data_IF_374266114617
#
_entry.id   IF_374266114617
#
_cell.length_a   1.000
_cell.length_b   1.000
_cell.length_c   1.000
_cell.angle_alpha   90.00
_cell.angle_beta   90.00
_cell.angle_gamma   90.00
#
_symmetry.space_group_name_H-M   'P 1'
#
loop_
_entity.id
_entity.type
_entity.pdbx_description
1 polymer ?
#
# COMPACT_ATOMS: atom_id res chain seq x y z
N UNK A 1 19.56 -27.02 -13.64
CA UNK A 1 18.51 -26.75 -12.73
C UNK A 1 19.20 -27.01 -10.93
N UNK A 2 20.60 -27.02 -11.12
CA UNK A 2 21.62 -26.82 -9.48
C UNK A 2 20.75 -25.10 -9.26
N UNK A 3 21.17 -24.08 -10.31
CA UNK A 3 20.74 -22.62 -9.95
C UNK A 3 19.56 -22.27 -9.30
N UNK A 4 18.81 -22.70 -9.88
CA UNK A 4 17.28 -22.73 -9.95
C UNK A 4 16.68 -23.37 -8.40
N UNK A 5 17.16 -24.27 -8.64
CA UNK A 5 16.99 -24.50 -6.71
C UNK A 5 17.93 -23.35 -5.57
N UNK A 6 19.08 -23.21 -5.81
CA UNK A 6 19.79 -22.33 -5.28
C UNK A 6 19.03 -20.93 -5.17
N UNK A 7 18.36 -20.36 -5.60
CA UNK A 7 17.53 -18.85 -6.33
C UNK A 7 16.80 -19.28 -5.11
N UNK A 8 15.37 -20.35 -5.12
CA UNK A 8 14.46 -20.82 -4.25
C UNK A 8 15.11 -20.90 -2.93
N UNK A 9 16.40 -21.50 -2.69
CA UNK A 9 16.33 -21.73 -1.21
C UNK A 9 16.72 -20.23 -0.59
N UNK A 10 18.08 -19.62 -1.53
CA UNK A 10 18.08 -18.17 -1.03
C UNK A 10 16.55 -17.38 -0.77
N UNK A 11 15.70 -17.28 -1.21
CA UNK A 11 14.56 -16.35 -1.33
C UNK A 11 13.89 -16.85 -0.30
N UNK A 12 13.74 -18.53 -0.09
CA UNK A 12 12.99 -18.98 1.02
C UNK A 12 13.47 -18.74 2.51
N UNK A 13 14.58 -18.76 2.90
CA UNK A 13 15.49 -19.19 3.98
C UNK A 13 16.68 -18.23 3.98
N UNK A 14 17.03 -17.44 2.94
CA UNK A 14 18.07 -16.36 3.32
C UNK A 14 19.49 -16.75 3.25
N UNK A 15 19.96 -16.74 4.52
CA UNK A 15 21.40 -16.93 5.01
C UNK A 15 21.76 -18.48 5.00
N UNK A 16 20.98 -19.03 5.33
CA UNK A 16 21.00 -20.40 5.18
C UNK A 16 21.27 -21.35 3.70
N UNK A 17 21.14 -20.94 2.74
CA UNK A 17 21.94 -20.94 1.49
C UNK A 17 23.26 -21.22 1.42
N UNK A 18 24.06 -20.40 2.23
CA UNK A 18 25.52 -20.16 2.38
C UNK A 18 26.30 -21.81 3.82
N UNK A 19 25.27 -21.96 4.26
CA UNK A 19 25.83 -23.25 5.58
C UNK A 19 25.51 -24.53 4.74
N UNK A 20 23.88 -24.30 3.53
CA UNK A 20 23.80 -25.35 2.92
C UNK A 20 24.82 -25.81 1.62
N UNK A 21 25.44 -24.33 0.69
CA UNK A 21 26.56 -24.79 -0.10
C UNK A 21 27.63 -25.41 0.44
N UNK A 22 28.08 -24.74 1.59
CA UNK A 22 29.19 -25.35 2.14
C UNK A 22 29.03 -26.99 2.99
N UNK A 23 28.20 -27.24 3.71
CA UNK A 23 28.00 -28.49 4.05
C UNK A 23 27.95 -29.53 2.83
N UNK A 24 26.94 -29.23 1.53
CA UNK A 24 26.90 -29.90 0.56
C UNK A 24 28.54 -29.97 -0.21
N UNK A 25 28.86 -29.40 -0.33
CA UNK A 25 30.20 -29.28 -1.16
C UNK A 25 31.25 -30.18 -0.38
N UNK A 26 31.63 -30.24 0.72
CA UNK A 26 32.54 -30.93 1.77
C UNK A 26 31.73 -32.22 1.55
N UNK A 27 30.70 -32.59 1.66
CA UNK A 27 30.01 -34.00 1.64
C UNK A 27 30.46 -34.27 0.21
N UNK A 28 30.24 -33.39 -1.00
CA UNK A 28 30.54 -33.92 -2.15
C UNK A 28 32.43 -34.37 -2.67
N UNK A 29 32.69 -33.70 -2.07
CA UNK A 29 34.66 -33.75 -1.95
C UNK A 29 34.63 -34.99 -1.52
N UNK A 30 34.17 -35.43 -0.32
CA UNK A 30 34.55 -36.34 0.58
C UNK A 30 33.87 -37.90 0.00
N UNK A 31 32.50 -38.09 -1.03
CA UNK A 31 32.34 -38.70 -1.44
C UNK A 31 33.12 -38.76 -2.72
N UNK A 32 33.70 -38.31 -3.88
CA UNK A 32 34.90 -38.19 -5.02
C UNK A 32 35.94 -38.32 -4.55
N UNK A 33 36.59 -37.99 -2.88
CA UNK A 33 38.04 -38.58 -2.85
C UNK A 33 37.89 -39.99 -2.13
N UNK A 34 37.34 -40.47 -1.46
CA UNK A 34 37.15 -41.15 -0.03
C UNK A 34 36.60 -42.77 -1.08
N UNK A 35 35.28 -42.28 -2.03
CA UNK A 35 34.71 -43.44 -2.50
C UNK A 35 34.35 -43.24 -4.17
N UNK A 36 34.92 -42.35 -4.73
CA UNK A 36 35.00 -42.53 -6.14
C UNK A 36 33.88 -41.60 -6.59
N UNK A 37 33.19 -41.41 -5.96
CA UNK A 37 31.23 -41.38 -6.53
C UNK A 37 31.39 -39.83 -6.93
N UNK A 38 30.69 -39.82 -8.10
CA UNK A 38 30.38 -38.51 -8.59
C UNK A 38 29.09 -38.47 -8.40
N UNK A 39 28.60 -37.06 -7.89
CA UNK A 39 27.50 -36.70 -7.20
C UNK A 39 27.53 -35.09 -8.03
N UNK A 40 25.56 -36.02 -8.51
CA UNK A 40 25.25 -35.27 -9.34
C UNK A 40 24.39 -33.87 -8.64
N UNK A 41 25.24 -32.98 -9.13
CA UNK A 41 25.04 -31.48 -8.38
C UNK A 41 23.56 -30.65 -9.26
N UNK A 42 23.12 -31.54 -9.87
CA UNK A 42 21.30 -31.60 -10.58
C UNK A 42 20.68 -31.62 -9.29
N UNK A 43 20.63 -32.11 -8.43
CA UNK A 43 20.05 -32.62 -7.15
C UNK A 43 19.99 -32.03 -6.27
N UNK A 44 18.76 -31.93 -5.47
CA UNK A 44 19.00 -31.11 -4.12
C UNK A 44 19.15 -31.94 -2.78
N UNK A 45 20.08 -31.92 -2.53
CA UNK A 45 20.31 -33.01 -1.26
C UNK A 45 19.08 -32.38 0.20
N UNK A 46 17.85 -33.06 0.07
CA UNK A 46 17.01 -32.63 1.10
C UNK A 46 17.03 -32.93 2.33
N UNK A 47 17.54 -34.27 2.56
CA UNK A 47 18.02 -34.40 4.30
C UNK A 47 18.95 -33.59 4.43
N UNK A 48 20.33 -32.82 3.93
CA UNK A 48 21.40 -31.46 4.44
C UNK A 48 20.37 -30.39 4.78
N UNK A 49 19.49 -30.21 3.59
CA UNK A 49 18.76 -29.31 4.19
C UNK A 49 17.40 -29.30 4.93
N UNK A 50 17.15 -29.97 5.03
CA UNK A 50 16.45 -30.18 6.37
C UNK A 50 16.80 -30.10 7.82
N UNK A 51 18.23 -30.79 7.90
CA UNK A 51 19.08 -31.08 9.06
C UNK A 51 19.67 -29.11 9.66
N UNK A 52 20.05 -28.30 8.37
CA UNK A 52 20.14 -26.88 8.39
C UNK A 52 18.81 -26.46 8.63
N UNK A 53 17.66 -26.40 8.33
CA UNK A 53 16.49 -25.94 8.65
C UNK A 53 16.16 -26.30 10.21
N UNK A 54 16.53 -27.48 10.81
CA UNK A 54 15.99 -27.35 11.96
C UNK A 54 15.04 -26.52 12.50
N UNK A 55 13.95 -26.72 12.77
CA UNK A 55 13.16 -25.11 13.49
C UNK A 55 12.75 -23.92 12.31
N UNK A 56 13.28 -23.85 11.72
CA UNK A 56 13.43 -22.56 11.37
C UNK A 56 11.86 -22.58 10.15
N UNK A 57 11.32 -21.40 10.24
CA UNK A 57 10.01 -21.04 9.43
C UNK A 57 10.47 -20.67 7.50
N UNK A 58 10.34 -21.16 6.47
CA UNK A 58 10.31 -20.96 5.52
C UNK A 58 9.71 -19.47 4.96
N UNK A 59 11.13 -18.57 4.59
CA UNK A 59 9.56 -17.11 4.53
C UNK A 59 9.48 -16.94 3.21
N UNK A 60 7.71 -17.24 3.14
CA UNK A 60 7.31 -17.09 1.92
C UNK A 60 7.08 -15.28 1.29
N UNK A 61 7.08 -14.52 2.35
CA UNK A 61 7.18 -12.94 2.11
C UNK A 61 7.98 -12.43 2.58
N UNK A 62 9.05 -11.71 2.28
CA UNK A 62 10.31 -10.79 2.52
C UNK A 62 9.61 -9.90 3.44
N UNK A 63 8.49 -9.58 3.45
CA UNK A 63 7.75 -7.75 4.33
C UNK A 63 7.47 -8.17 5.45
N UNK A 64 6.53 -9.59 5.82
CA UNK A 64 6.10 -9.81 7.16
C UNK A 64 6.51 -11.13 7.62
N UNK A 65 7.41 -11.60 7.15
CA UNK A 65 8.17 -12.43 7.59
C UNK A 65 7.27 -14.22 7.48
N UNK A 66 6.16 -13.59 6.91
CA UNK A 66 4.44 -15.37 6.97
C UNK A 66 5.38 -16.31 6.02
N UNK A 67 4.84 -17.02 6.58
CA UNK A 67 4.67 -18.46 5.46
C UNK A 67 3.78 -18.01 4.44
N UNK A 68 2.28 -17.52 5.04
CA UNK A 68 0.96 -18.12 4.24
C UNK A 68 0.43 -17.34 2.97
N UNK A 69 1.90 -16.53 2.36
CA UNK A 69 1.90 -15.80 1.09
C UNK A 69 3.02 -15.27 0.70
N UNK A 70 2.97 -14.90 -0.31
CA UNK A 70 4.18 -14.13 -1.31
C UNK A 70 4.47 -13.04 -0.96
N UNK A 71 5.51 -12.46 -1.27
CA UNK A 71 5.52 -10.99 -1.29
C UNK A 71 4.57 -9.89 -1.78
N UNK A 72 4.05 -10.38 -2.84
CA UNK A 72 3.38 -10.02 -4.16
C UNK A 72 1.84 -9.66 -3.06
N UNK A 73 1.04 -10.74 -2.21
CA UNK A 73 0.12 -10.74 -1.81
C UNK A 73 0.13 -10.42 0.07
N UNK A 74 1.37 -9.72 0.24
CA UNK A 74 1.39 -9.60 1.13
C UNK A 74 -0.09 -8.38 2.09
N UNK A 75 -0.36 -9.10 3.25
CA UNK A 75 -1.56 -7.66 3.53
C UNK A 75 -0.76 -6.50 4.06
N UNK A 76 0.03 -6.59 4.24
CA UNK A 76 1.27 -5.42 4.89
C UNK A 76 1.60 -4.41 3.75
N UNK A 77 1.63 -4.94 2.43
CA UNK A 77 2.12 -4.04 1.24
C UNK A 77 1.33 -2.89 0.96
N UNK A 78 -0.11 -3.15 1.31
CA UNK A 78 -1.52 -2.37 1.52
C UNK A 78 -1.15 -0.86 2.34
N UNK A 79 0.00 -0.63 2.85
CA UNK A 79 -0.27 0.56 3.54
C UNK A 79 0.38 1.75 2.26
N UNK A 80 0.28 1.71 1.25
CA UNK A 80 0.79 2.70 -0.21
C UNK A 80 -0.32 2.80 -1.16
N UNK A 81 -1.32 2.34 -1.15
CA UNK A 81 -2.39 2.36 -2.09
C UNK A 81 -3.56 2.55 -1.16
N UNK A 82 -4.58 3.76 -1.30
CA UNK A 82 -5.65 3.71 -0.99
C UNK A 82 -6.36 3.30 -2.57
N UNK A 83 -7.32 1.89 -2.62
CA UNK A 83 -7.91 1.58 -3.71
C UNK A 83 -8.81 1.97 -4.13
N UNK A 84 -8.68 3.55 -4.05
CA UNK A 84 -9.81 5.04 -5.17
C UNK A 84 -8.71 5.98 -5.48
N UNK A 85 -7.66 5.94 -5.46
CA UNK A 85 -6.95 6.68 -7.45
C UNK A 85 -7.27 8.19 -6.82
N UNK A 86 -6.76 8.77 -5.49
CA UNK A 86 -6.08 9.88 -5.28
C UNK A 86 -5.08 10.08 -4.29
N UNK A 87 -3.58 10.87 -5.04
CA UNK A 87 -2.22 11.16 -4.37
C UNK A 87 -3.16 11.51 -2.98
N UNK A 88 -2.17 10.91 -2.09
CA UNK A 88 -1.96 11.48 -0.76
C UNK A 88 -1.15 12.38 -0.84
N UNK A 89 -1.39 13.97 0.25
CA UNK A 89 -1.02 15.33 0.05
C UNK A 89 -0.52 15.55 1.17
N UNK A 90 0.66 15.47 1.41
CA UNK A 90 1.17 16.24 2.61
C UNK A 90 1.48 17.37 2.74
N UNK A 91 1.47 18.00 3.79
CA UNK A 91 1.63 19.50 4.68
C UNK A 91 2.31 19.53 5.79
N UNK A 92 3.27 20.07 6.11
CA UNK A 92 3.98 20.06 7.71
C UNK A 92 4.30 19.08 8.13
N UNK A 93 4.53 17.87 7.54
CA UNK A 93 4.51 16.19 7.74
C UNK A 93 3.17 16.00 8.16
N UNK A 94 1.89 16.27 8.26
CA UNK A 94 0.53 16.02 8.33
C UNK A 94 -0.27 15.67 7.32
N UNK A 95 -0.87 14.47 6.94
CA UNK A 95 -1.72 14.24 5.92
C UNK A 95 -2.82 15.27 5.61
N UNK A 96 -3.38 15.94 4.53
CA UNK A 96 -4.02 16.31 3.70
C UNK A 96 -4.73 15.22 4.26
N UNK A 97 -6.75 16.39 4.49
CA UNK A 97 -8.34 15.48 4.87
C UNK A 97 -8.47 15.66 3.37
N UNK A 98 -8.41 14.30 2.52
CA UNK A 98 -8.68 14.11 0.86
C UNK A 98 -10.18 14.74 0.74
N UNK A 99 -11.14 14.27 1.96
CA UNK A 99 -12.27 14.42 1.86
C UNK A 99 -13.15 16.35 2.18
N UNK A 100 -12.16 16.83 2.45
CA UNK A 100 -12.31 17.83 2.64
C UNK A 100 -11.98 19.14 1.72
N UNK A 101 -10.89 18.24 0.82
CA UNK A 101 -10.76 19.11 -0.43
C UNK A 101 -11.27 18.06 -1.44
N UNK A 102 -12.29 17.83 -1.17
CA UNK A 102 -13.15 17.14 -2.75
C UNK A 102 -14.72 17.94 -2.40
N UNK A 103 -15.87 17.69 -3.38
CA UNK A 103 -17.00 18.39 -3.46
C UNK A 103 -17.43 18.40 -2.31
N UNK A 104 -17.73 16.82 -1.32
CA UNK A 104 -18.57 16.62 -0.44
C UNK A 104 -18.54 17.63 0.96
N UNK A 105 -17.08 18.07 1.02
CA UNK A 105 -16.22 18.07 2.44
C UNK A 105 -16.12 17.11 3.42
N UNK A 106 -15.43 17.49 4.38
CA UNK A 106 -15.50 16.88 5.80
C UNK A 106 -16.43 17.46 6.90
N UNK A 107 -17.15 16.29 6.96
CA UNK A 107 -18.34 16.76 8.14
C UNK A 107 -17.45 16.40 9.95
N UNK A 108 -16.38 15.45 9.73
CA UNK A 108 -15.99 15.00 10.92
C UNK A 108 -15.77 16.06 12.04
N UNK A 109 -16.20 16.10 13.19
CA UNK A 109 -15.74 16.99 14.13
C UNK A 109 -14.42 16.84 14.87
N UNK A 110 -14.10 15.79 14.38
CA UNK A 110 -12.48 15.87 14.85
C UNK A 110 -11.64 14.52 13.67
N UNK A 111 -11.49 15.54 12.91
CA UNK A 111 -11.11 14.74 12.11
C UNK A 111 -8.95 14.99 12.27
N UNK A 112 -8.42 13.12 11.88
CA UNK A 112 -7.27 13.15 12.08
C UNK A 112 -6.22 13.92 10.94
N UNK A 113 -6.84 14.18 9.70
CA UNK A 113 -6.38 14.03 8.95
C UNK A 113 -6.35 16.58 8.51
N UNK A 114 -5.90 16.95 8.22
CA UNK A 114 -5.47 18.56 8.69
C UNK A 114 -6.76 19.31 7.30
N UNK A 115 -7.46 19.91 7.82
CA UNK A 115 -8.12 20.46 7.18
C UNK A 115 -7.56 21.41 6.48
N UNK A 116 -6.64 21.96 5.39
CA UNK A 116 -6.21 22.83 4.77
C UNK A 116 -6.10 22.75 2.88
N UNK A 117 -7.02 23.61 2.38
CA UNK A 117 -7.13 23.96 1.03
C UNK A 117 -5.66 23.59 0.40
N UNK A 118 -5.39 22.40 -0.61
CA UNK A 118 -3.94 22.08 -1.31
C UNK A 118 -4.03 23.09 -2.21
N UNK A 119 -4.70 23.83 -2.71
CA UNK A 119 -3.98 24.78 -3.36
C UNK A 119 -3.53 26.08 -2.88
N UNK A 120 -3.76 27.05 -1.72
CA UNK A 120 -4.13 27.96 -1.20
C UNK A 120 -3.52 27.70 0.16
N UNK A 121 -3.43 26.95 1.02
CA UNK A 121 -3.09 26.32 2.18
C UNK A 121 -3.75 27.28 3.20
N UNK A 122 -5.21 27.52 3.20
CA UNK A 122 -5.78 28.38 3.76
C UNK A 122 -6.57 26.77 4.56
N UNK A 123 -7.28 26.90 6.08
CA UNK A 123 -8.41 26.53 6.55
C UNK A 123 -9.88 26.78 6.35
N UNK A 124 -9.88 27.86 6.11
CA UNK A 124 -11.57 28.11 5.28
C UNK A 124 -11.86 27.92 4.09
N UNK A 125 -11.84 26.75 3.51
CA UNK A 125 -12.42 26.11 2.19
C UNK A 125 -11.48 24.90 2.28
N UNK A 126 -12.07 23.83 1.25
CA UNK A 126 -11.84 22.96 0.64
C UNK A 126 -11.02 23.24 -1.10
N UNK A 127 -10.13 22.47 -1.28
CA UNK A 127 -10.08 22.66 -3.10
C UNK A 127 -10.82 23.58 -4.07
N UNK A 128 -11.83 22.58 -3.97
CA UNK A 128 -13.30 23.33 -4.81
C UNK A 128 -14.01 24.27 -4.58
N UNK A 129 -13.91 25.01 -2.97
CA UNK A 129 -14.10 26.35 -2.68
C UNK A 129 -12.97 27.42 -3.16
N UNK A 130 -12.21 26.57 -3.65
CA UNK A 130 -10.59 28.03 -3.80
C UNK A 130 -10.62 28.49 -5.08
N UNK A 131 -10.74 29.87 -4.34
CA UNK A 131 -10.33 31.46 -5.39
C UNK A 131 -9.10 30.79 -6.78
N UNK A 132 -8.13 30.30 -6.06
CA UNK A 132 -6.86 30.05 -6.89
C UNK A 132 -7.01 28.74 -7.59
N UNK A 133 -8.41 27.72 -7.50
CA UNK A 133 -8.18 26.47 -8.61
C UNK A 133 -8.42 27.40 -9.48
N UNK A 134 -7.30 26.25 -10.84
CA UNK A 134 -7.33 26.56 -11.69
C UNK A 134 -7.72 25.94 -12.76
N UNK A 135 -8.24 24.65 -12.50
CA UNK A 135 -9.62 23.96 -12.79
C UNK A 135 -10.99 24.69 -13.14
N UNK A 136 -11.11 25.95 -14.00
CA UNK A 136 -11.81 26.65 -14.52
C UNK A 136 -12.88 25.63 -14.89
N UNK A 137 -14.11 25.72 -14.47
CA UNK A 137 -15.62 25.82 -14.79
C UNK A 137 -15.68 26.63 -16.21
N UNK A 138 -15.73 25.61 -17.39
CA UNK A 138 -16.42 26.37 -18.28
C UNK A 138 -17.94 27.15 -17.92
N UNK A 139 -17.71 28.16 -17.62
CA UNK A 139 -19.56 28.77 -17.88
C UNK A 139 -20.17 28.84 -19.17
N UNK A 140 -21.30 27.99 -18.97
CA UNK A 140 -22.41 28.45 -19.76
C UNK A 140 -23.83 28.70 -19.15
N UNK A 141 -23.54 29.88 -19.31
CA UNK A 141 -24.75 30.77 -19.13
C UNK A 141 -26.52 29.78 -19.34
N UNK A 142 -27.06 30.38 -18.09
CA UNK A 142 -28.71 31.31 -18.55
C UNK A 142 -29.29 31.42 -17.17
N UNK A 143 -28.56 32.93 -17.20
CA UNK A 143 -29.15 33.92 -16.24
C UNK A 143 -30.71 33.82 -16.82
N UNK A 144 -31.94 33.82 -16.42
CA UNK A 144 -32.98 34.81 -16.06
C UNK A 144 -33.27 35.03 -15.09
N UNK A 145 -33.31 36.04 -14.56
CA UNK A 145 -33.55 36.69 -13.11
C UNK A 145 -34.41 38.18 -13.83
N UNK A 146 -35.59 37.35 -12.55
CA UNK A 146 -36.65 38.24 -12.59
C UNK A 146 -36.96 38.21 -10.98
N UNK A 147 -36.49 39.48 -10.55
CA UNK A 147 -36.72 40.71 -9.61
C UNK A 147 -37.95 40.77 -9.11
N UNK A 148 -38.64 40.22 -7.80
CA UNK A 148 -39.70 41.79 -7.32
C UNK A 148 -40.09 41.20 -6.27
N UNK A 149 -39.93 41.58 -5.20
CA UNK A 149 -41.05 42.52 -4.05
C UNK A 149 -40.99 41.49 -3.29
N UNK A 150 -39.97 40.85 -1.88
CA UNK A 150 -40.56 41.02 -0.67
C UNK A 150 -42.33 41.12 0.48
N UNK A 151 -42.49 40.40 0.90
CA UNK A 151 -42.73 41.15 2.22
C UNK A 151 -43.62 39.54 2.94
N UNK A 152 -43.63 39.30 4.42
CA UNK A 152 -43.89 38.99 5.64
C UNK A 152 -45.23 37.47 5.15
N UNK A 153 -45.06 37.05 6.21
CA UNK A 153 -46.09 35.88 7.06
C UNK A 153 -47.08 36.51 7.89
N UNK A 154 -47.85 36.10 8.76
CA UNK A 154 -48.16 35.03 9.35
C UNK A 154 -50.36 34.45 8.63
N UNK A 155 -50.23 33.48 9.14
CA UNK A 155 -51.18 32.88 9.03
C UNK A 155 -52.63 33.23 9.72
N UNK A 156 -53.87 33.14 9.45
CA UNK A 156 -54.96 32.66 10.57
C UNK A 156 -56.31 32.72 9.47
N UNK A 157 -56.69 31.73 10.16
CA UNK A 157 -58.52 31.12 10.05
C UNK A 157 -59.31 32.13 11.05
N UNK A 158 -60.98 32.41 10.29
CA UNK A 158 -61.92 32.38 10.85
C UNK A 158 -62.96 32.45 9.78
N UNK A 159 -63.99 31.96 9.61
CA UNK A 159 -65.11 32.44 10.21
C UNK A 159 -66.18 33.84 9.33
N UNK A 160 -67.08 33.55 8.65
CA UNK A 160 -68.54 33.42 9.00
C UNK A 160 -69.60 32.79 7.80
#
# INVERSE_FOLDING_TARGET
MYEADIIKISNAYGDILYDYHNVYSTQAAIALRDYKVKVNWAIRDQATLQLLIGGRKSKSCNICNSVSHSTEFCPQTRIATPMYGRPRQMMDGKELCNNFNSKRGCHRTTCQFLHTCNQCRLNSHGATACPHNTQKFVPSTATRNINATSKSAPDKIKQI
#
